data_IF_720436796011
#
_entry.id   IF_720436796011
#
_cell.length_a   1.000
_cell.length_b   1.000
_cell.length_c   1.000
_cell.angle_alpha   90.00
_cell.angle_beta   90.00
_cell.angle_gamma   90.00
#
_symmetry.space_group_name_H-M   'P 1'
#
loop_
_entity.id
_entity.type
_entity.pdbx_description
1 polymer ?
#
# COMPACT_ATOMS: atom_id res chain seq x y z
N UNK A 1 -14.17 72.76 -23.32
CA UNK A 1 -14.81 72.01 -23.62
C UNK A 1 -14.07 70.83 -24.71
N UNK A 2 -13.75 69.58 -23.69
CA UNK A 2 -13.92 68.43 -24.38
C UNK A 2 -13.32 67.17 -22.90
N UNK A 3 -14.64 66.25 -23.56
CA UNK A 3 -14.54 65.21 -22.48
C UNK A 3 -13.39 64.33 -21.47
N UNK A 4 -13.98 63.64 -20.59
CA UNK A 4 -13.03 63.05 -19.56
C UNK A 4 -13.66 61.18 -20.43
N UNK A 5 -13.32 60.46 -21.10
CA UNK A 5 -13.27 59.01 -21.21
C UNK A 5 -12.08 58.31 -20.95
N UNK A 6 -12.45 57.69 -19.20
CA UNK A 6 -12.02 56.24 -18.80
C UNK A 6 -11.95 55.02 -19.69
N UNK A 7 -10.87 54.71 -20.53
CA UNK A 7 -11.30 52.83 -20.38
C UNK A 7 -10.03 52.15 -19.72
N UNK A 8 -10.54 52.04 -18.87
CA UNK A 8 -9.78 51.11 -17.65
C UNK A 8 -9.45 49.95 -18.70
N UNK A 9 -8.28 49.01 -18.88
CA UNK A 9 -8.08 47.59 -19.44
C UNK A 9 -7.33 47.02 -18.32
N UNK A 10 -7.43 46.57 -16.96
CA UNK A 10 -7.06 45.47 -16.04
C UNK A 10 -6.47 44.65 -16.85
N UNK A 11 -5.26 44.61 -17.12
CA UNK A 11 -4.57 43.30 -17.52
C UNK A 11 -4.54 42.07 -16.14
N UNK A 12 -5.46 41.19 -16.74
CA UNK A 12 -5.63 40.32 -15.73
C UNK A 12 -4.81 39.01 -16.38
N UNK A 13 -3.22 38.71 -15.63
CA UNK A 13 -2.41 38.48 -15.71
C UNK A 13 -2.98 36.75 -15.46
N UNK A 14 -3.93 35.78 -15.73
CA UNK A 14 -3.80 34.40 -15.65
C UNK A 14 -2.71 33.90 -15.14
N UNK A 15 -2.34 33.65 -13.85
CA UNK A 15 -1.63 32.58 -13.51
C UNK A 15 -2.56 30.95 -13.47
N UNK A 16 -1.54 30.62 -14.84
CA UNK A 16 -2.62 29.02 -14.40
C UNK A 16 -1.06 28.05 -13.83
N UNK A 17 -1.87 28.01 -12.36
CA UNK A 17 -1.08 26.78 -11.80
C UNK A 17 -1.32 25.72 -12.55
N UNK A 18 -0.24 25.23 -13.52
CA UNK A 18 -0.01 23.92 -13.40
C UNK A 18 0.61 23.00 -12.75
N UNK A 19 -0.30 22.52 -11.54
CA UNK A 19 0.26 21.22 -10.69
C UNK A 19 0.36 20.30 -11.72
N UNK A 20 2.26 20.11 -11.58
CA UNK A 20 2.53 18.86 -12.13
C UNK A 20 2.26 17.73 -10.95
N UNK A 21 1.15 16.95 -10.90
CA UNK A 21 0.65 15.89 -9.85
C UNK A 21 1.89 15.25 -10.02
N UNK A 22 2.91 14.87 -9.75
CA UNK A 22 3.84 13.57 -9.81
C UNK A 22 3.23 12.12 -9.75
N UNK A 23 3.54 11.66 -10.91
CA UNK A 23 3.25 10.18 -11.22
C UNK A 23 3.96 9.55 -10.26
N UNK A 24 4.79 9.89 -9.64
CA UNK A 24 6.18 8.92 -9.31
C UNK A 24 5.13 8.52 -7.76
N UNK A 25 5.58 6.95 -7.22
CA UNK A 25 4.58 6.67 -6.61
C UNK A 25 5.64 6.32 -5.23
N UNK A 26 4.78 7.30 -3.65
CA UNK A 26 4.99 7.79 -2.88
C UNK A 26 5.96 6.46 -1.95
N UNK A 27 5.62 4.99 -2.16
CA UNK A 27 5.99 3.97 -1.87
C UNK A 27 7.38 4.29 -1.96
N UNK A 28 7.97 3.29 -0.76
CA UNK A 28 9.84 2.61 -0.78
C UNK A 28 10.18 1.80 -1.04
N UNK A 29 8.99 1.17 -0.85
CA UNK A 29 9.42 -0.39 -1.15
C UNK A 29 8.86 -1.49 -2.78
N UNK A 30 8.52 -0.48 -3.37
CA UNK A 30 7.89 -1.05 -4.51
C UNK A 30 9.18 -1.55 -5.75
N UNK A 31 8.64 -2.72 -6.10
CA UNK A 31 10.02 -3.11 -7.25
C UNK A 31 8.91 -4.21 -8.25
N UNK A 32 9.12 -3.87 -9.68
CA UNK A 32 8.15 -4.05 -10.37
C UNK A 32 9.09 -5.77 -11.19
N UNK A 33 10.36 -5.79 -10.26
CA UNK A 33 11.38 -6.81 -10.68
C UNK A 33 11.35 -7.77 -9.59
N UNK A 34 10.70 -7.45 -8.20
CA UNK A 34 10.44 -8.54 -7.61
C UNK A 34 9.73 -9.75 -7.94
N UNK A 35 9.97 -11.15 -7.33
CA UNK A 35 9.22 -12.01 -8.32
C UNK A 35 8.01 -12.07 -7.66
N UNK A 36 7.17 -12.88 -9.15
CA UNK A 36 5.47 -13.26 -8.97
C UNK A 36 5.37 -13.76 -7.37
N UNK A 37 4.32 -13.78 -6.73
CA UNK A 37 4.19 -14.64 -5.56
C UNK A 37 3.61 -16.38 -6.02
N UNK A 38 3.40 -16.71 -5.89
CA UNK A 38 3.38 -18.41 -5.58
C UNK A 38 2.45 -18.77 -4.78
N UNK A 39 1.61 -19.38 -5.32
CA UNK A 39 0.51 -20.06 -4.37
C UNK A 39 0.49 -21.53 -3.65
N UNK A 40 0.63 -21.55 -2.11
CA UNK A 40 0.80 -23.09 -1.64
C UNK A 40 -0.83 -23.95 -2.16
N UNK A 41 -1.73 -22.50 -1.50
CA UNK A 41 -3.04 -23.11 -1.61
C UNK A 41 -3.96 -21.80 -2.02
N UNK A 42 -4.79 -22.17 -2.88
CA UNK A 42 -5.36 -21.16 -3.42
C UNK A 42 -6.23 -19.78 -2.84
N UNK A 43 -5.69 -19.96 -1.51
CA UNK A 43 -5.46 -18.56 0.06
C UNK A 43 -4.75 -18.19 0.42
N UNK A 44 -3.22 -19.02 0.06
CA UNK A 44 -2.15 -18.88 1.04
C UNK A 44 -1.27 -18.69 -0.14
N UNK A 45 -0.06 -17.31 0.08
CA UNK A 45 1.04 -17.39 -0.70
C UNK A 45 2.15 -18.68 0.72
N UNK A 46 3.06 -18.59 -0.94
CA UNK A 46 4.29 -18.96 -0.77
C UNK A 46 5.39 -17.49 0.41
N UNK A 47 5.59 -17.66 1.11
CA UNK A 47 6.54 -16.95 1.99
C UNK A 47 7.74 -16.96 2.99
N UNK A 48 8.94 -17.03 2.47
CA UNK A 48 10.04 -17.95 3.14
C UNK A 48 10.99 -16.98 3.81
N UNK A 49 10.99 -15.84 2.86
CA UNK A 49 12.25 -14.69 3.49
C UNK A 49 11.70 -13.67 4.34
N UNK A 50 12.70 -13.40 5.16
CA UNK A 50 12.41 -12.24 6.21
C UNK A 50 13.04 -10.63 5.86
N UNK A 51 12.14 -9.53 6.33
CA UNK A 51 12.39 -8.51 6.12
C UNK A 51 13.80 -8.06 7.11
N UNK A 52 14.60 -7.41 6.64
CA UNK A 52 15.81 -6.87 7.24
C UNK A 52 15.79 -5.48 8.18
N UNK A 53 14.19 -4.77 7.31
CA UNK A 53 13.74 -3.37 7.25
C UNK A 53 12.40 -3.59 8.64
N UNK A 54 13.34 -2.51 9.89
CA UNK A 54 11.57 -2.27 10.66
C UNK A 54 10.43 -1.82 10.36
N UNK A 55 10.61 -1.17 9.21
CA UNK A 55 9.38 0.11 8.82
C UNK A 55 8.12 -1.29 7.58
N UNK A 56 8.87 -2.24 7.39
CA UNK A 56 8.09 -3.45 6.09
C UNK A 56 7.03 -3.83 6.72
N UNK A 57 5.58 -3.40 6.31
CA UNK A 57 4.28 -4.06 6.81
C UNK A 57 3.65 -2.71 8.04
N UNK A 58 4.91 -1.99 8.71
CA UNK A 58 4.60 -1.47 9.83
C UNK A 58 4.37 0.15 9.61
N UNK A 59 4.95 0.69 8.34
CA UNK A 59 5.10 1.62 8.32
C UNK A 59 4.32 2.17 6.59
N UNK A 60 3.20 3.11 6.12
CA UNK A 60 2.61 3.19 5.30
C UNK A 60 3.08 3.52 4.20
N UNK A 61 4.63 3.98 4.47
CA UNK A 61 5.91 4.23 3.03
C UNK A 61 6.63 2.76 2.75
N UNK A 62 6.62 2.09 3.54
CA UNK A 62 6.59 0.15 3.25
C UNK A 62 5.54 -0.69 3.59
N UNK A 63 4.79 -0.43 2.80
CA UNK A 63 3.25 -1.36 2.87
C UNK A 63 4.17 -2.52 2.57
N UNK A 64 3.20 -4.12 2.66
CA UNK A 64 3.24 -5.26 2.16
C UNK A 64 2.71 -5.39 0.90
N UNK A 65 3.30 -5.18 -0.38
CA UNK A 65 2.93 -5.10 -1.75
C UNK A 65 3.19 -6.50 -2.12
N UNK A 66 1.47 -7.00 -2.12
CA UNK A 66 0.91 -7.99 -2.35
C UNK A 66 0.10 -8.14 -3.66
N UNK A 67 0.71 -7.62 -4.90
CA UNK A 67 -0.06 -7.42 -6.18
C UNK A 67 -0.17 -9.02 -6.70
N UNK A 68 -0.73 -9.55 -7.10
CA UNK A 68 -0.97 -11.17 -8.12
C UNK A 68 -1.83 -11.15 -8.79
N UNK A 69 -1.40 -11.34 -10.12
CA UNK A 69 -2.47 -11.28 -11.66
C UNK A 69 -3.24 -9.94 -11.77
N UNK A 70 -4.19 -9.82 -10.56
CA UNK A 70 -5.01 -8.43 -11.06
C UNK A 70 -5.50 -7.58 -9.91
N UNK A 71 -6.03 -6.36 -10.23
CA UNK A 71 -6.43 -5.92 -8.79
C UNK A 71 -8.29 -5.95 -8.78
N UNK A 72 -8.42 -7.00 -9.91
CA UNK A 72 -9.83 -7.05 -9.40
C UNK A 72 -10.76 -7.53 -8.54
N UNK A 73 -9.77 -8.23 -7.63
CA UNK A 73 -10.47 -8.51 -6.07
C UNK A 73 -9.06 -8.57 -5.18
N UNK A 74 -8.68 -6.94 -5.19
CA UNK A 74 -7.74 -6.70 -4.49
C UNK A 74 -7.24 -7.35 -3.01
N UNK A 75 -8.42 -7.96 -2.14
CA UNK A 75 -8.81 -8.52 -0.96
C UNK A 75 -7.99 -9.89 -0.80
N UNK A 76 -8.39 -10.64 -1.92
CA UNK A 76 -7.69 -11.63 -1.50
C UNK A 76 -6.08 -12.00 -1.69
N UNK A 77 -5.82 -11.75 -2.65
CA UNK A 77 -4.00 -11.45 -2.31
C UNK A 77 -3.76 -10.90 -0.48
N UNK A 78 -4.14 -9.36 -0.27
CA UNK A 78 -4.07 -9.35 1.18
C UNK A 78 -4.22 -10.69 2.60
N UNK A 79 -5.43 -11.29 2.00
CA UNK A 79 -6.20 -12.35 2.76
C UNK A 79 -4.72 -13.61 2.79
N UNK A 80 -4.44 -14.04 1.28
CA UNK A 80 -2.96 -15.10 1.07
C UNK A 80 -2.19 -14.59 1.57
N UNK A 81 -1.55 -13.61 1.63
CA UNK A 81 -0.61 -13.03 2.52
C UNK A 81 -0.47 -13.55 4.15
N UNK A 82 -1.50 -13.08 4.69
CA UNK A 82 -1.85 -12.45 6.10
C UNK A 82 -1.87 -14.06 6.76
N UNK A 83 -2.93 -15.22 5.72
CA UNK A 83 -2.71 -16.20 5.77
C UNK A 83 -1.25 -17.06 6.14
N UNK A 84 -0.01 -16.93 5.29
CA UNK A 84 0.92 -17.59 6.04
C UNK A 84 1.45 -16.68 6.57
N UNK A 85 1.43 -15.69 7.42
CA UNK A 85 2.06 -15.28 8.82
C UNK A 85 1.46 -16.24 9.98
N UNK A 86 2.53 -16.09 10.90
CA UNK A 86 2.29 -16.65 12.45
C UNK A 86 3.05 -15.67 12.97
N UNK A 87 2.37 -15.49 14.41
CA UNK A 87 3.32 -14.63 15.54
C UNK A 87 4.35 -15.08 15.97
N UNK A 88 5.26 -14.41 16.71
CA UNK A 88 6.54 -14.58 17.02
C UNK A 88 7.60 -16.12 17.67
N UNK A 89 6.36 -16.87 17.85
CA UNK A 89 6.46 -18.19 18.48
C UNK A 89 5.63 -18.92 17.51
N UNK A 90 5.15 -19.04 16.24
CA UNK A 90 4.33 -19.41 15.58
C UNK A 90 2.80 -20.03 15.73
N UNK A 91 2.33 -18.77 16.81
CA UNK A 91 0.77 -18.57 16.89
C UNK A 91 -0.11 -18.36 15.74
N UNK A 92 -1.16 -19.22 15.90
CA UNK A 92 -2.06 -19.09 14.91
C UNK A 92 -2.57 -17.50 15.05
N UNK A 93 -2.37 -16.56 14.01
CA UNK A 93 -3.68 -15.21 13.73
C UNK A 93 -4.34 -15.05 13.12
N UNK A 94 -5.10 -14.21 13.94
CA UNK A 94 -6.33 -13.62 13.35
C UNK A 94 -6.43 -12.79 12.68
N UNK A 95 -7.04 -11.65 11.68
CA UNK A 95 -6.90 -10.80 11.06
C UNK A 95 -7.79 -9.61 10.41
N UNK A 96 -8.15 -8.82 10.85
CA UNK A 96 -9.54 -7.90 10.55
C UNK A 96 -8.66 -6.78 9.29
N UNK A 97 -9.23 -6.59 8.38
CA UNK A 97 -9.40 -5.25 7.83
C UNK A 97 -10.47 -4.18 8.76
N UNK A 98 -9.59 -2.71 9.28
CA UNK A 98 -10.20 -2.40 10.07
C UNK A 98 -10.11 -0.57 9.42
N UNK A 99 -9.15 -0.33 8.36
CA UNK A 99 -9.32 1.13 7.84
C UNK A 99 -8.71 0.67 6.03
N UNK A 100 -8.70 1.81 5.51
CA UNK A 100 -8.46 2.32 4.09
C UNK A 100 -7.59 3.20 4.52
N UNK A 101 -6.25 3.42 4.07
CA UNK A 101 -5.89 4.63 4.15
C UNK A 101 -5.08 5.04 2.54
N UNK A 102 -3.97 6.28 3.16
CA UNK A 102 -2.35 6.42 2.66
C UNK A 102 -2.54 6.38 1.14
N UNK A 103 -4.05 7.32 0.73
CA UNK A 103 -3.80 7.50 -1.29
C UNK A 103 -2.37 8.06 -1.70
N UNK A 104 -1.72 6.91 -2.59
CA UNK A 104 -0.86 6.70 -3.08
C UNK A 104 -0.39 7.23 -4.72
N UNK A 105 0.22 7.75 -5.63
CA UNK A 105 0.32 7.82 -6.94
C UNK A 105 0.41 5.82 -7.35
N UNK A 106 -0.85 5.67 -8.72
CA UNK A 106 -0.19 4.46 -9.15
C UNK A 106 -0.52 4.63 -10.44
N UNK A 107 0.32 3.48 -11.55
CA UNK A 107 -0.62 3.41 -13.08
C UNK A 107 -1.26 1.85 -12.76
N UNK A 108 -1.75 1.58 -11.80
CA UNK A 108 -2.17 0.18 -12.05
C UNK A 108 -3.63 0.51 -11.83
N UNK A 109 -4.39 1.37 -11.49
CA UNK A 109 -5.59 2.14 -11.26
C UNK A 109 -6.21 3.04 -12.66
N UNK A 110 -7.21 3.20 -13.26
CA UNK A 110 -8.00 4.02 -14.03
C UNK A 110 -7.55 5.31 -13.61
N UNK A 111 -7.59 5.18 -12.04
CA UNK A 111 -7.84 6.95 -11.74
C UNK A 111 -6.60 7.62 -11.41
N UNK A 112 -5.32 6.70 -11.91
CA UNK A 112 -4.09 6.86 -11.08
C UNK A 112 -3.55 6.93 -10.03
N UNK A 113 -4.34 6.52 -9.07
CA UNK A 113 -4.32 6.52 -7.41
C UNK A 113 -4.96 5.16 -7.10
N UNK A 114 -4.07 4.66 -5.85
CA UNK A 114 -4.80 3.76 -5.21
C UNK A 114 -4.38 3.63 -3.29
N UNK A 115 -5.30 2.83 -2.99
CA UNK A 115 -4.98 3.12 -1.19
C UNK A 115 -4.60 2.06 -0.78
N UNK A 116 -3.78 2.30 0.25
CA UNK A 116 -3.66 1.11 1.28
C UNK A 116 -4.54 0.23 2.14
N UNK A 117 -4.73 -0.43 2.27
CA UNK A 117 -5.46 -1.23 3.33
C UNK A 117 -4.73 -1.59 4.50
N UNK A 118 -5.16 -1.11 6.23
CA UNK A 118 -5.29 -1.28 7.57
C UNK A 118 -5.48 -2.87 7.81
N UNK A 119 -4.81 -3.38 8.14
CA UNK A 119 -5.23 -4.93 8.72
C UNK A 119 -4.51 -4.93 10.34
N UNK A 120 -5.74 -5.08 11.20
CA UNK A 120 -5.02 -5.58 12.41
C UNK A 120 -4.95 -7.25 12.80
N UNK A 121 -3.88 -7.56 13.51
CA UNK A 121 -3.28 -8.68 13.15
C UNK A 121 -3.24 -9.24 14.65
N UNK A 122 -4.32 -10.45 15.64
CA UNK A 122 -4.21 -10.35 17.02
C UNK A 122 -3.81 -12.29 17.09
N UNK A 123 -3.09 -12.42 17.74
CA UNK A 123 -2.58 -14.03 18.50
C UNK A 123 -2.75 -14.34 20.21
N UNK A 124 -2.97 -15.36 20.57
CA UNK A 124 -3.04 -15.76 22.11
C UNK A 124 -1.39 -14.78 22.43
N UNK A 125 -1.85 -14.12 23.47
CA UNK A 125 -0.32 -13.72 24.22
C UNK A 125 -0.05 -12.55 23.85
N UNK A 126 -0.43 -11.65 22.77
CA UNK A 126 -0.11 -10.14 22.13
C UNK A 126 -1.12 -9.76 23.38
N UNK A 127 -0.66 -8.59 23.86
CA UNK A 127 -1.48 -7.76 24.59
C UNK A 127 -2.23 -7.10 24.09
N UNK A 128 -1.53 -6.26 22.88
CA UNK A 128 -2.25 -5.24 21.13
C UNK A 128 -1.82 -5.70 20.08
N UNK A 129 -3.87 -6.05 19.46
CA UNK A 129 -3.13 -5.81 18.10
C UNK A 129 -2.15 -4.98 17.48
N UNK A 130 -1.34 -5.77 16.61
CA UNK A 130 -0.53 -4.83 15.66
C UNK A 130 -0.78 -4.73 14.30
N UNK A 131 -0.32 -3.41 13.73
CA UNK A 131 -1.27 -3.03 12.47
C UNK A 131 -0.21 -3.18 11.24
N UNK A 132 -1.03 -3.54 10.51
CA UNK A 132 0.38 -3.98 8.65
C UNK A 132 -0.66 -3.43 7.78
N UNK A 133 0.48 -2.21 7.01
CA UNK A 133 -0.06 -1.24 6.04
C UNK A 133 -0.14 -2.98 4.23
N UNK A 134 -0.93 -3.12 3.96
CA UNK A 134 -0.82 -3.51 2.82
C UNK A 134 -1.31 -2.82 1.40
N UNK A 135 -0.47 -2.79 0.04
CA UNK A 135 -1.11 -2.72 -1.22
C UNK A 135 -1.33 -3.79 -2.02
N UNK A 136 -2.39 -3.57 -2.68
CA UNK A 136 -2.92 -4.53 -3.72
C UNK A 136 -2.31 -4.22 -5.19
N UNK A 137 -1.74 -3.10 -5.30
CA UNK A 137 -1.64 -2.66 -6.47
C UNK A 137 -0.05 -2.47 -7.34
N UNK A 138 0.47 -2.85 -6.23
CA UNK A 138 2.30 -2.88 -6.79
C UNK A 138 3.00 -4.00 -6.08
N UNK A 139 4.09 -4.48 -6.59
CA UNK A 139 4.57 -5.41 -6.82
C UNK A 139 5.69 -4.79 -5.77
N UNK A 140 6.58 -6.26 -5.02
CA UNK A 140 7.39 -5.71 -4.11
C UNK A 140 7.88 -7.27 -3.85
N UNK A 141 9.24 -6.90 -2.87
CA UNK A 141 9.67 -8.57 -2.50
C UNK A 141 8.56 -8.96 -1.03
N UNK A 142 7.78 -10.16 -1.11
CA UNK A 142 6.78 -10.93 -0.29
C UNK A 142 7.60 -11.17 0.88
N UNK A 143 8.07 -10.31 2.51
CA UNK A 143 8.84 -10.95 2.96
C UNK A 143 7.91 -11.28 4.32
N UNK A 144 8.52 -11.49 5.59
CA UNK A 144 8.14 -12.12 6.75
C UNK A 144 8.08 -10.52 7.20
N UNK A 145 7.17 -9.86 8.09
CA UNK A 145 7.55 -8.87 9.17
C UNK A 145 9.06 -8.87 10.30
N UNK A 146 9.86 -8.08 10.96
CA UNK A 146 10.41 -8.18 11.71
C UNK A 146 9.32 -8.45 12.97
N UNK A 147 9.51 -9.74 13.55
CA UNK A 147 8.65 -9.61 15.14
C UNK A 147 7.40 -11.07 15.04
N UNK A 148 7.67 -11.44 13.49
CA UNK A 148 6.37 -12.08 12.69
C UNK A 148 7.48 -13.33 12.55
N UNK A 149 6.42 -14.34 11.91
CA UNK A 149 7.09 -15.65 11.45
C UNK A 149 5.98 -16.23 10.61
N UNK A 150 6.52 -17.58 9.67
CA UNK A 150 5.70 -18.16 8.50
C UNK A 150 5.18 -19.11 9.04
N UNK A 151 4.15 -18.93 9.11
CA UNK A 151 2.84 -20.76 9.56
C UNK A 151 3.71 -21.71 8.65
N UNK A 152 3.67 -22.31 10.00
CA UNK A 152 4.17 -23.90 9.70
C UNK A 152 3.05 -25.06 8.87
#
# INVERSE_FOLDING_TARGET
>A
MIRFRFFGGLALFFLALVSCVSTKSTLKNVDPYAPIPKLIKPNQFIVTDYSKDPKYGFDPDYPVNVFYQSTKNDTINAVRYLNALAGPKGEKLTFKKVNTCCPFPTKNTGMGAGMLDIYELQWAGNSKPIQLYVNSYERGFLLIPIGLTVKK
#
